data_IF_357609440262
#
_entry.id   IF_357609440262
#
_cell.length_a   1.000
_cell.length_b   1.000
_cell.length_c   1.000
_cell.angle_alpha   90.00
_cell.angle_beta   90.00
_cell.angle_gamma   90.00
#
_symmetry.space_group_name_H-M   'P 1'
#
loop_
_entity.id
_entity.type
_entity.pdbx_description
1 polymer ?
#
# COMPACT_ATOMS: atom_id res chain seq x y z
N UNK A 1 -16.12 -1.60 0.28
CA UNK A 1 -14.55 -1.31 0.00
C UNK A 1 -14.37 0.20 -0.51
N UNK A 2 -15.45 1.35 -1.33
CA UNK A 2 -15.37 2.71 -0.77
C UNK A 2 -14.84 3.47 -0.31
N UNK A 3 -14.23 2.90 0.55
CA UNK A 3 -13.79 3.46 1.66
C UNK A 3 -12.45 2.89 2.28
N UNK A 4 -11.89 2.43 1.54
CA UNK A 4 -10.81 1.49 1.76
C UNK A 4 -9.85 2.23 1.33
N UNK A 5 -8.40 1.95 1.32
CA UNK A 5 -7.47 2.28 0.75
C UNK A 5 -6.56 1.37 0.47
N UNK A 6 -6.55 0.36 0.77
CA UNK A 6 -5.77 -1.32 0.43
C UNK A 6 -6.88 -2.40 0.34
N UNK A 7 -6.61 -3.20 -0.57
CA UNK A 7 -7.41 -4.44 -0.73
C UNK A 7 -6.35 -5.60 -0.91
N UNK A 8 -5.97 -6.89 0.23
CA UNK A 8 -5.65 -8.36 -0.02
C UNK A 8 -6.31 -9.05 -0.95
N UNK A 9 -5.98 -9.79 -2.23
CA UNK A 9 -6.89 -10.35 -2.50
C UNK A 9 -5.92 -12.00 -2.71
N UNK A 10 -6.62 -12.83 -3.02
CA UNK A 10 -5.70 -13.92 -3.88
C UNK A 10 -5.56 -13.78 -5.29
N UNK A 11 -6.76 -13.42 -5.42
CA UNK A 11 -6.89 -13.41 -7.32
C UNK A 11 -8.05 -12.56 -7.63
N UNK A 12 -7.25 -11.36 -8.72
CA UNK A 12 -8.59 -10.08 -9.13
C UNK A 12 -8.13 -10.63 -10.71
N UNK A 13 -9.09 -10.17 -11.54
CA UNK A 13 -9.09 -10.29 -12.86
C UNK A 13 -8.82 -9.02 -13.37
N UNK A 14 -8.07 -8.37 -14.59
CA UNK A 14 -7.76 -7.48 -15.19
C UNK A 14 -9.29 -6.53 -14.97
N UNK A 15 -9.96 -6.47 -15.66
CA UNK A 15 -11.20 -5.29 -15.39
C UNK A 15 -11.58 -5.21 -14.37
N UNK A 16 -11.30 -6.43 -13.08
CA UNK A 16 -11.68 -5.51 -11.91
C UNK A 16 -10.67 -4.63 -11.08
N UNK A 17 -9.52 -5.09 -11.47
CA UNK A 17 -8.16 -4.72 -10.71
C UNK A 17 -8.64 -3.46 -10.91
N UNK A 18 -8.98 -3.09 -12.67
CA UNK A 18 -8.80 -1.55 -13.32
C UNK A 18 -10.24 -0.78 -12.58
N UNK A 19 -10.72 -1.37 -11.96
CA UNK A 19 -12.07 -0.62 -11.39
C UNK A 19 -12.09 -0.14 -9.97
N UNK A 20 -10.83 -1.14 -9.32
CA UNK A 20 -10.64 -0.92 -8.05
C UNK A 20 -9.38 0.24 -8.06
N UNK A 21 -8.35 -0.06 -8.48
CA UNK A 21 -7.63 1.21 -8.89
C UNK A 21 -8.24 2.56 -9.19
N UNK A 22 -9.20 2.08 -9.90
CA UNK A 22 -10.04 3.69 -10.49
C UNK A 22 -10.85 4.16 -8.83
N UNK A 23 -10.86 3.58 -8.12
CA UNK A 23 -12.03 3.64 -6.67
C UNK A 23 -10.70 4.81 -5.90
N UNK A 24 -9.23 4.80 -6.38
CA UNK A 24 -8.09 5.10 -5.09
C UNK A 24 -7.80 4.07 -4.31
N UNK A 25 -7.92 2.77 -4.94
CA UNK A 25 -7.66 1.58 -3.88
C UNK A 25 -6.37 0.67 -4.71
N UNK A 26 -5.62 0.68 -3.35
CA UNK A 26 -4.57 -0.14 -4.12
C UNK A 26 -4.74 -1.60 -4.10
N UNK A 27 -4.99 -2.81 -4.84
CA UNK A 27 -5.18 -4.06 -4.53
C UNK A 27 -3.60 -4.81 -4.35
N UNK A 28 -3.17 -5.37 -3.55
CA UNK A 28 -1.80 -6.43 -3.55
C UNK A 28 -2.57 -8.12 -3.39
N UNK A 29 -1.90 -8.31 -4.41
CA UNK A 29 -2.21 -10.03 -4.78
C UNK A 29 -0.65 -10.90 -3.71
N UNK A 30 -1.56 -11.84 -2.86
CA UNK A 30 -1.26 -13.11 -1.95
C UNK A 30 -1.76 -14.14 -2.74
N UNK A 31 -0.96 -14.82 -3.97
CA UNK A 31 -1.21 -16.02 -4.73
C UNK A 31 -1.81 -17.40 -3.65
N UNK A 32 -0.90 -17.62 -2.69
CA UNK A 32 -1.33 -18.69 -2.39
C UNK A 32 -2.13 -18.32 -0.20
N UNK A 33 -2.94 -17.28 -0.81
CA UNK A 33 -3.48 -16.36 0.85
C UNK A 33 -3.08 -16.82 1.81
N UNK A 34 -3.80 -16.86 2.82
CA UNK A 34 -3.58 -16.94 4.45
C UNK A 34 -4.18 -16.36 5.74
N UNK A 35 -4.16 -16.04 6.25
CA UNK A 35 -5.10 -15.59 8.17
C UNK A 35 -5.27 -14.25 7.21
N UNK A 36 -6.32 -13.39 7.44
CA UNK A 36 -6.19 -12.17 7.52
C UNK A 36 -4.85 -11.64 8.60
N UNK A 37 -5.40 -12.05 9.71
CA UNK A 37 -4.30 -11.21 10.66
C UNK A 37 -2.31 -11.56 10.02
N UNK A 38 -2.18 -12.81 9.70
CA UNK A 38 -0.94 -13.20 9.21
C UNK A 38 -0.53 -12.10 8.29
N UNK A 39 -1.46 -12.10 7.27
CA UNK A 39 -1.21 -10.59 6.14
C UNK A 39 -1.38 -9.07 6.90
N UNK A 40 -1.96 -8.78 7.33
CA UNK A 40 -2.27 -7.89 8.32
C UNK A 40 -0.59 -7.37 9.06
N UNK A 41 -0.49 -8.25 9.72
CA UNK A 41 0.63 -7.83 10.49
C UNK A 41 2.31 -7.16 9.73
N UNK A 42 2.43 -7.55 8.48
CA UNK A 42 3.91 -7.43 7.74
C UNK A 42 3.50 -5.94 7.40
N UNK A 43 1.86 -5.58 7.03
CA UNK A 43 1.57 -4.58 6.33
C UNK A 43 1.19 -3.46 7.34
N UNK A 44 1.51 -3.58 8.73
CA UNK A 44 1.51 -2.61 9.74
C UNK A 44 3.07 -2.42 10.20
N UNK A 45 4.05 -3.68 9.92
CA UNK A 45 4.92 -3.09 10.10
C UNK A 45 5.56 -1.66 9.05
N UNK A 46 5.48 -2.61 7.86
CA UNK A 46 5.92 -1.42 6.30
C UNK A 46 4.82 -0.08 6.87
N UNK A 47 4.12 -0.08 7.01
CA UNK A 47 3.25 1.58 7.75
C UNK A 47 4.20 2.03 8.74
N UNK A 48 5.24 1.40 9.51
CA UNK A 48 5.65 2.13 10.60
C UNK A 48 7.25 2.55 10.29
N UNK A 49 7.46 1.33 9.91
CA UNK A 49 9.20 1.63 9.36
C UNK A 49 9.72 2.13 8.03
N UNK A 50 8.27 2.07 6.71
CA UNK A 50 8.62 2.76 5.44
C UNK A 50 7.49 2.74 4.94
N UNK A 51 6.52 3.83 5.46
CA UNK A 51 5.37 3.94 4.87
C UNK A 51 5.41 4.93 3.66
N UNK A 52 4.84 4.28 2.56
CA UNK A 52 5.16 5.26 1.38
C UNK A 52 3.81 6.51 1.50
N UNK A 53 4.33 7.43 0.46
CA UNK A 53 4.54 9.05 0.42
C UNK A 53 2.80 8.91 0.31
N UNK A 54 2.20 8.39 -0.45
CA UNK A 54 0.50 8.15 -0.66
C UNK A 54 -0.39 7.84 0.69
N UNK A 55 0.71 6.37 1.47
CA UNK A 55 -0.13 6.65 2.39
C UNK A 55 0.25 7.41 3.85
N UNK A 56 1.33 8.04 3.95
CA UNK A 56 2.07 9.76 4.64
C UNK A 56 0.79 10.10 4.63
N UNK A 57 0.53 10.71 3.06
CA UNK A 57 -0.57 11.41 3.11
C UNK A 57 -1.95 11.29 3.42
N UNK A 58 -2.11 9.93 3.32
CA UNK A 58 -3.55 9.55 3.87
C UNK A 58 -3.57 9.45 5.39
N UNK A 59 -2.54 9.28 6.32
CA UNK A 59 -2.15 9.20 7.46
C UNK A 59 -2.60 10.81 8.17
N UNK A 60 -1.99 11.58 7.45
CA UNK A 60 -2.01 13.38 7.66
C UNK A 60 -0.96 13.85 8.19
N UNK A 61 0.21 13.53 7.29
CA UNK A 61 1.64 13.79 7.44
C UNK A 61 1.52 15.02 7.00
N UNK A 62 1.96 15.89 7.18
CA UNK A 62 2.52 17.01 6.43
C UNK A 62 2.98 16.98 5.39
N UNK A 63 2.94 17.35 3.76
CA UNK A 63 3.77 17.52 2.92
C UNK A 63 5.47 17.58 2.76
N UNK A 64 6.02 18.25 4.19
CA UNK A 64 7.39 18.77 3.85
C UNK A 64 8.09 17.49 4.66
N UNK A 65 7.33 16.80 5.56
CA UNK A 65 7.35 15.35 5.96
C UNK A 65 7.76 14.36 5.04
N UNK A 66 7.02 14.10 3.83
CA UNK A 66 6.36 13.13 3.30
C UNK A 66 7.52 12.79 2.35
N UNK A 67 8.84 13.69 2.28
CA UNK A 67 10.45 13.58 1.63
C UNK A 67 10.87 12.96 2.26
N UNK A 68 10.60 12.88 3.21
CA UNK A 68 12.30 11.69 4.07
C UNK A 68 12.03 10.78 3.87
N UNK A 69 11.63 9.69 2.94
CA UNK A 69 11.29 8.32 3.28
C UNK A 69 11.68 8.08 1.43
N UNK A 70 11.31 8.97 0.87
CA UNK A 70 11.88 9.04 -0.52
C UNK A 70 12.98 9.66 -1.27
N UNK A 71 14.23 10.00 -0.16
CA UNK A 71 15.88 9.65 -0.91
C UNK A 71 15.39 8.63 -1.86
N UNK A 72 15.58 9.04 -3.32
CA UNK A 72 16.31 8.21 -3.85
C UNK A 72 18.04 8.09 -3.63
N UNK A 73 18.37 7.05 -2.38
CA UNK A 73 18.97 7.03 -2.90
C UNK A 73 19.90 6.86 -4.03
N UNK A 74 20.51 7.53 -4.55
CA UNK A 74 21.77 7.35 -5.93
C UNK A 74 22.47 6.06 -5.09
N UNK A 75 21.85 4.77 -5.52
CA UNK A 75 22.79 3.80 -5.49
C UNK A 75 24.54 3.91 -5.96
N UNK A 76 25.39 4.35 -5.61
CA UNK A 76 26.20 4.96 -5.95
C UNK A 76 27.03 3.37 -6.28
N UNK A 77 27.87 3.17 -7.10
CA UNK A 77 28.33 1.93 -7.90
C UNK A 77 28.85 1.25 -7.10
#
# INVERSE_FOLDING_TARGET
IGDCHVCYVVSIGGPAAAKVIRADIYPIKIPDGGPALDILQPFQVAMVESPPPWLLKILGVSAEKRLKNYSAAEIDE
#
